data_IF_524773691257
#
_entry.id   IF_524773691257
#
_cell.length_a   1.000
_cell.length_b   1.000
_cell.length_c   1.000
_cell.angle_alpha   90.00
_cell.angle_beta   90.00
_cell.angle_gamma   90.00
#
_symmetry.space_group_name_H-M   'P 1'
#
loop_
_entity.id
_entity.type
_entity.pdbx_description
1 polymer ?
#
# COMPACT_ATOMS: atom_id res chain seq x y z
N UNK A 1 -6.73 11.09 4.23
CA UNK A 1 -6.31 10.35 2.88
C UNK A 1 -8.22 10.27 2.21
N UNK A 2 -8.43 10.79 1.30
CA UNK A 2 -9.37 10.26 0.93
C UNK A 2 -8.93 9.35 -0.45
N UNK A 3 -10.46 8.38 -0.31
CA UNK A 3 -9.99 7.54 -1.31
C UNK A 3 -11.29 7.01 -2.02
N UNK A 4 -11.19 6.71 -3.47
CA UNK A 4 -12.62 6.29 -3.51
C UNK A 4 -12.30 5.21 -5.06
N UNK A 5 -13.39 4.31 -5.19
CA UNK A 5 -13.30 3.38 -6.07
C UNK A 5 -13.97 4.08 -7.76
N UNK A 6 -13.43 4.24 -8.44
CA UNK A 6 -13.67 4.25 -9.91
C UNK A 6 -13.12 3.61 -11.11
N UNK A 7 -14.15 3.36 -11.42
CA UNK A 7 -13.41 2.90 -13.23
C UNK A 7 -12.75 3.43 -14.65
N UNK A 8 -12.99 4.95 -14.22
CA UNK A 8 -12.03 5.77 -14.83
C UNK A 8 -10.79 5.77 -14.07
N UNK A 9 -9.99 5.54 -15.82
CA UNK A 9 -8.03 5.13 -15.59
C UNK A 9 -7.63 6.87 -15.98
N UNK A 10 -6.48 7.05 -15.77
CA UNK A 10 -5.49 8.20 -16.08
C UNK A 10 -5.84 9.67 -15.14
N UNK A 11 -7.26 9.53 -14.21
CA UNK A 11 -7.20 10.68 -12.79
C UNK A 11 -5.60 11.22 -12.35
N UNK A 12 -4.69 10.34 -12.06
CA UNK A 12 -3.61 10.86 -11.66
C UNK A 12 -3.16 11.69 -12.83
N UNK A 13 -3.02 11.80 -13.99
CA UNK A 13 -2.31 12.32 -14.93
C UNK A 13 -2.66 13.71 -15.45
N UNK A 14 -4.56 13.71 -14.63
CA UNK A 14 -4.92 15.06 -14.52
C UNK A 14 -3.95 16.55 -14.18
N UNK A 15 -4.16 17.72 -14.42
CA UNK A 15 -3.82 18.35 -13.81
C UNK A 15 -4.69 18.89 -12.27
N UNK A 16 -3.98 19.93 -11.54
CA UNK A 16 -4.20 20.02 -9.81
C UNK A 16 -5.83 20.59 -10.11
N UNK A 17 -6.29 21.02 -10.61
CA UNK A 17 -7.38 22.05 -10.88
C UNK A 17 -8.24 20.65 -10.94
N UNK A 18 -8.35 19.88 -11.94
CA UNK A 18 -9.22 18.66 -12.64
C UNK A 18 -9.31 18.15 -11.06
N UNK A 19 -7.99 17.34 -10.60
CA UNK A 19 -8.01 16.50 -9.69
C UNK A 19 -8.50 16.78 -8.33
N UNK A 20 -8.59 18.60 -8.10
CA UNK A 20 -9.27 18.86 -6.79
C UNK A 20 -10.95 19.27 -6.92
N UNK A 21 -11.45 19.14 -8.44
CA UNK A 21 -12.66 19.37 -8.66
C UNK A 21 -13.39 18.13 -8.68
N UNK A 22 -12.37 16.71 -9.06
CA UNK A 22 -12.42 15.51 -8.55
C UNK A 22 -12.83 14.86 -7.14
N UNK A 23 -12.47 15.59 -6.34
CA UNK A 23 -12.26 15.43 -5.15
C UNK A 23 -13.48 16.27 -4.39
N UNK A 24 -13.60 17.02 -4.70
CA UNK A 24 -14.39 17.91 -4.16
C UNK A 24 -16.07 17.32 -4.82
N UNK A 25 -16.15 17.38 -5.77
CA UNK A 25 -17.78 16.53 -6.23
C UNK A 25 -17.51 15.21 -5.66
N UNK A 26 -16.93 14.03 -5.74
CA UNK A 26 -16.53 12.80 -5.33
C UNK A 26 -17.46 12.93 -3.46
N UNK A 27 -16.58 13.80 -3.06
CA UNK A 27 -16.84 14.02 -1.39
C UNK A 27 -17.83 15.08 -0.95
N UNK A 28 -18.40 15.80 -1.40
CA UNK A 28 -19.32 16.53 -1.50
C UNK A 28 -20.37 16.28 -0.47
N UNK A 29 -20.71 15.15 -0.20
CA UNK A 29 -21.81 14.90 0.56
C UNK A 29 -21.46 13.00 1.92
N UNK A 30 -20.02 14.18 1.67
CA UNK A 30 -19.73 12.50 2.93
C UNK A 30 -19.55 12.90 4.13
N UNK A 31 -20.07 14.26 4.70
CA UNK A 31 -20.48 14.95 5.97
C UNK A 31 -19.03 14.72 6.70
N UNK A 32 -19.77 15.04 8.01
CA UNK A 32 -18.53 15.37 9.00
C UNK A 32 -17.21 16.65 8.73
N UNK A 33 -16.38 16.25 9.05
CA UNK A 33 -14.77 16.86 8.30
C UNK A 33 -14.67 17.21 7.12
N UNK A 34 -15.72 16.36 6.22
CA UNK A 34 -15.37 17.20 4.58
C UNK A 34 -15.36 17.97 4.40
N UNK A 35 -16.54 19.24 4.56
CA UNK A 35 -16.38 20.35 4.05
C UNK A 35 -14.89 21.17 4.42
N UNK A 36 -14.37 20.84 6.06
CA UNK A 36 -13.29 21.30 6.04
C UNK A 36 -11.90 21.00 5.34
N UNK A 37 -11.61 19.78 4.98
CA UNK A 37 -10.90 19.07 4.06
C UNK A 37 -10.79 19.63 2.97
N UNK A 38 -11.71 19.48 2.41
CA UNK A 38 -12.52 19.95 1.04
C UNK A 38 -12.00 21.77 0.79
N UNK A 39 -12.29 22.62 1.59
CA UNK A 39 -11.82 23.31 1.64
C UNK A 39 -10.11 23.88 1.40
N UNK A 40 -9.76 22.91 2.49
CA UNK A 40 -8.05 23.32 2.77
C UNK A 40 -7.35 22.57 1.34
N UNK A 41 -8.00 21.99 0.22
CA UNK A 41 -7.53 21.68 -0.81
C UNK A 41 -7.28 23.16 -2.09
N UNK A 42 -7.67 24.04 -1.48
CA UNK A 42 -7.20 25.19 -2.28
C UNK A 42 -5.87 25.69 -2.47
N UNK A 43 -5.19 25.59 -0.92
CA UNK A 43 -3.39 25.81 -1.00
C UNK A 43 -2.86 25.18 -0.51
N UNK A 44 -3.64 23.83 0.41
CA UNK A 44 -2.93 22.39 0.33
C UNK A 44 -2.04 21.96 -0.90
N UNK A 45 -1.07 21.20 -0.98
CA UNK A 45 0.08 20.59 -1.45
C UNK A 45 -0.63 19.09 -1.71
N UNK A 46 -1.06 18.24 -2.74
CA UNK A 46 -1.71 17.50 -3.29
C UNK A 46 -1.03 16.41 -3.92
N UNK A 47 -0.99 15.22 -3.50
CA UNK A 47 -0.83 14.06 -3.70
C UNK A 47 -1.99 13.37 -4.17
N UNK A 48 -2.65 13.33 -5.94
CA UNK A 48 -3.19 12.41 -6.46
C UNK A 48 -2.35 10.83 -6.88
N UNK A 49 -2.85 10.06 -6.78
CA UNK A 49 -2.87 8.92 -8.03
C UNK A 49 -3.56 7.61 -7.70
N UNK A 50 -3.41 6.85 -8.42
CA UNK A 50 -4.33 5.12 -8.19
C UNK A 50 -3.85 4.67 -7.71
N UNK A 51 -4.04 3.89 -7.05
CA UNK A 51 -3.64 2.43 -5.95
C UNK A 51 -3.72 1.41 -6.84
N UNK A 52 -2.66 0.39 -6.80
CA UNK A 52 -2.51 -0.15 -7.58
C UNK A 52 -1.22 -0.96 -7.74
N UNK A 53 -0.88 -2.20 -7.83
CA UNK A 53 0.22 -3.22 -7.75
C UNK A 53 0.92 -3.61 -9.10
N UNK A 54 2.54 -3.38 -8.60
CA UNK A 54 3.52 -3.40 -9.80
C UNK A 54 3.72 -5.24 -9.76
N UNK A 55 3.13 -6.06 -10.68
CA UNK A 55 3.49 -7.38 -10.87
C UNK A 55 4.41 -7.57 -12.13
N UNK A 56 5.25 -8.19 -11.98
CA UNK A 56 6.51 -7.96 -12.76
C UNK A 56 6.83 -9.85 -12.73
N UNK A 57 7.14 -9.98 -13.95
CA UNK A 57 8.05 -11.55 -13.88
C UNK A 57 9.63 -10.97 -13.66
N UNK A 58 10.13 -10.11 -13.43
CA UNK A 58 11.31 -10.40 -13.22
C UNK A 58 11.66 -8.45 -12.95
N UNK A 59 12.49 -8.34 -11.51
CA UNK A 59 12.99 -7.23 -11.26
C UNK A 59 13.89 -6.49 -11.89
N UNK A 60 14.93 -7.07 -12.57
CA UNK A 60 16.40 -6.74 -12.83
C UNK A 60 16.45 -6.49 -14.54
N UNK A 61 17.40 -5.75 -15.24
CA UNK A 61 17.61 -6.70 -16.86
C UNK A 61 19.17 -5.74 -16.96
N UNK A 62 20.35 -6.90 -17.29
CA UNK A 62 21.37 -6.46 -16.91
C UNK A 62 22.07 -6.15 -15.92
N UNK A 63 22.23 -4.31 -15.70
CA UNK A 63 22.78 -3.93 -14.67
C UNK A 63 22.06 -2.70 -14.13
N UNK A 64 20.72 -2.54 -14.35
CA UNK A 64 19.78 -1.89 -14.07
C UNK A 64 18.30 -3.33 -12.90
N UNK A 65 17.71 -2.42 -12.02
CA UNK A 65 17.27 -3.12 -11.15
C UNK A 65 16.16 -2.07 -10.87
N UNK A 66 14.72 -2.44 -10.65
CA UNK A 66 14.13 -2.02 -9.88
C UNK A 66 13.76 -2.27 -8.53
N UNK A 67 13.62 -1.42 -7.46
CA UNK A 67 13.67 -1.41 -5.92
C UNK A 67 12.09 -0.46 -5.17
N UNK A 68 11.70 -1.43 -4.64
CA UNK A 68 10.54 -0.66 -3.51
C UNK A 68 9.18 -0.72 -4.83
N UNK A 69 8.33 0.26 -4.85
CA UNK A 69 7.59 0.35 -5.59
C UNK A 69 7.18 -0.02 -6.89
N UNK A 70 8.27 0.78 -7.18
CA UNK A 70 8.48 0.30 -8.97
C UNK A 70 9.11 -1.21 -9.27
N UNK A 71 9.29 -2.24 -8.44
CA UNK A 71 9.30 -3.59 -8.50
C UNK A 71 8.42 -4.05 -7.65
N UNK A 72 7.58 -3.86 -6.80
CA UNK A 72 6.60 -4.99 -6.35
C UNK A 72 5.16 -3.57 -5.56
N UNK A 73 5.10 -2.66 -5.88
CA UNK A 73 3.81 -1.75 -5.00
C UNK A 73 2.99 -2.53 -4.71
N UNK A 74 2.83 -2.63 -3.45
CA UNK A 74 2.03 -3.65 -2.73
C UNK A 74 0.05 -3.05 -2.48
N UNK A 75 -0.09 -2.08 -2.89
CA UNK A 75 -1.21 -1.20 -2.79
C UNK A 75 -1.38 -0.64 -1.24
N UNK A 76 -2.37 -0.28 -0.98
CA UNK A 76 -3.44 0.49 0.24
C UNK A 76 -2.79 0.48 1.39
N UNK A 77 -2.38 -0.76 1.70
CA UNK A 77 -2.26 -1.17 3.48
C UNK A 77 -0.78 -0.84 3.88
N UNK A 78 -0.14 -0.30 3.14
CA UNK A 78 1.45 0.57 3.52
C UNK A 78 2.62 -0.42 4.14
N UNK A 79 2.43 -1.77 3.90
CA UNK A 79 3.34 -2.71 3.54
C UNK A 79 4.82 -2.64 2.73
N UNK A 80 4.29 -1.44 1.82
CA UNK A 80 5.30 -0.68 0.85
C UNK A 80 6.71 -0.33 1.51
N UNK A 81 7.02 0.40 2.29
CA UNK A 81 7.87 1.26 3.08
C UNK A 81 9.13 0.09 3.68
N UNK A 82 8.27 -0.91 4.72
CA UNK A 82 8.85 -1.68 5.40
C UNK A 82 10.13 -2.65 4.67
N UNK A 83 9.25 -2.77 3.25
CA UNK A 83 9.63 -3.81 2.58
C UNK A 83 10.64 -3.78 1.46
N UNK A 84 10.26 -2.28 1.29
CA UNK A 84 11.29 -1.13 0.54
C UNK A 84 12.70 -1.42 1.04
N UNK A 85 12.67 -0.98 2.90
CA UNK A 85 13.74 -0.98 3.41
C UNK A 85 14.75 -2.77 3.71
N UNK A 86 13.74 -3.38 3.68
CA UNK A 86 14.30 -5.31 3.39
C UNK A 86 14.97 -5.29 2.36
N UNK A 87 14.64 -4.66 1.14
CA UNK A 87 14.72 -5.05 -0.54
C UNK A 87 16.28 -3.99 -0.18
N UNK A 88 16.17 -2.87 0.29
CA UNK A 88 17.42 -2.04 -0.16
C UNK A 88 18.90 -2.68 0.81
N UNK A 89 18.79 -3.27 2.23
CA UNK A 89 19.72 -4.19 2.74
C UNK A 89 19.48 -5.49 1.82
N UNK A 90 18.96 -6.12 1.62
CA UNK A 90 19.00 -7.25 0.93
C UNK A 90 19.83 -6.78 -0.35
N UNK A 91 19.39 -5.67 -1.08
CA UNK A 91 20.24 -5.54 -2.41
C UNK A 91 21.92 -4.93 -2.46
N UNK A 92 21.98 -4.13 -1.26
CA UNK A 92 22.80 -3.59 -1.10
C UNK A 92 24.19 -5.21 -0.71
N UNK A 93 23.92 -5.71 0.06
CA UNK A 93 24.61 -7.09 0.75
C UNK A 93 24.82 -7.91 -0.42
N UNK A 94 23.73 -8.45 -1.27
CA UNK A 94 24.44 -9.27 -2.65
C UNK A 94 25.51 -8.71 -3.30
N UNK A 95 24.98 -7.43 -3.58
CA UNK A 95 25.61 -6.55 -4.34
C UNK A 95 27.24 -6.49 -4.24
N UNK A 96 27.55 -6.32 -2.78
CA UNK A 96 28.85 -6.57 -1.77
C UNK A 96 29.36 -7.65 -1.54
N UNK A 97 28.94 -8.96 -1.75
CA UNK A 97 29.28 -10.13 -1.50
C UNK A 97 29.21 -10.90 -2.72
N UNK A 98 28.46 -11.09 -3.80
CA UNK A 98 28.36 -11.64 -4.96
C UNK A 98 29.70 -11.15 -5.64
N UNK A 99 30.38 -12.36 -6.97
CA UNK A 99 31.41 -11.76 -7.98
C UNK A 99 30.90 -10.81 -8.76
N UNK A 100 29.89 -11.02 -9.19
CA UNK A 100 29.19 -10.10 -10.41
C UNK A 100 27.93 -9.83 -10.12
N UNK A 101 27.51 -8.37 -10.84
CA UNK A 101 26.17 -8.09 -10.39
C UNK A 101 25.09 -8.76 -11.27
N UNK A 102 25.17 -9.27 -12.40
CA UNK A 102 23.87 -10.00 -12.31
C UNK A 102 23.28 -11.21 -11.46
N UNK A 103 24.66 -11.84 -11.21
CA UNK A 103 24.23 -12.76 -10.10
C UNK A 103 23.80 -12.20 -8.43
N UNK A 104 24.10 -10.92 -7.91
CA UNK A 104 23.73 -10.55 -7.18
C UNK A 104 21.96 -9.87 -7.38
N UNK A 105 21.98 -9.45 -8.24
CA UNK A 105 20.20 -9.15 -9.12
C UNK A 105 19.57 -10.06 -8.64
N UNK A 106 19.88 -11.37 -9.20
CA UNK A 106 19.16 -12.18 -9.10
C UNK A 106 18.78 -13.22 -7.95
N UNK A 107 19.68 -13.04 -6.75
CA UNK A 107 19.83 -13.26 -5.63
C UNK A 107 19.08 -12.11 -4.70
N UNK A 108 19.19 -10.98 -4.70
CA UNK A 108 18.31 -10.14 -4.21
C UNK A 108 16.81 -10.43 -4.86
N UNK A 109 16.60 -10.50 -5.65
CA UNK A 109 14.86 -10.74 -6.60
C UNK A 109 14.77 -12.42 -5.99
N UNK A 110 15.35 -13.20 -5.69
CA UNK A 110 15.01 -14.68 -5.19
C UNK A 110 15.14 -14.15 -3.15
N UNK A 111 15.06 -13.61 -2.61
CA UNK A 111 15.37 -13.27 -1.18
C UNK A 111 14.11 -12.34 -0.80
N UNK A 112 13.80 -11.41 -1.63
CA UNK A 112 12.74 -10.31 -1.06
C UNK A 112 11.25 -10.58 -2.10
N UNK A 113 11.56 -11.40 -3.52
CA UNK A 113 10.33 -11.81 -3.61
C UNK A 113 8.69 -12.42 -3.05
N UNK A 114 9.38 -13.41 -2.46
CA UNK A 114 8.00 -13.98 -1.37
C UNK A 114 7.72 -13.60 -1.07
N UNK A 115 8.15 -12.12 -0.01
CA UNK A 115 7.89 -11.71 0.81
C UNK A 115 6.73 -10.37 0.13
N UNK A 116 7.07 -9.66 -0.60
CA UNK A 116 6.62 -8.79 -1.94
C UNK A 116 5.05 -9.45 -1.92
N UNK A 117 5.25 -10.82 -2.99
CA UNK A 117 3.87 -11.62 -3.29
C UNK A 117 2.96 -11.81 -2.03
N UNK A 118 3.26 -12.36 -1.35
CA UNK A 118 2.81 -12.49 0.27
C UNK A 118 2.06 -11.12 0.52
N UNK A 119 2.41 -9.58 0.57
CA UNK A 119 1.86 -8.64 1.00
C UNK A 119 1.25 -8.03 0.01
N UNK A 120 1.27 -8.86 -1.60
CA UNK A 120 0.63 -8.27 -2.32
C UNK A 120 -0.76 -8.96 -2.42
N UNK A 121 -1.14 -10.11 -1.86
CA UNK A 121 -1.52 -11.37 -2.51
C UNK A 121 -3.00 -11.25 -1.09
N UNK A 122 -2.42 -10.53 0.51
CA UNK A 122 -3.18 -10.10 0.87
C UNK A 122 -4.60 -9.09 0.65
N UNK A 123 -4.56 -8.55 -0.20
CA UNK A 123 -5.05 -7.51 -0.84
C UNK A 123 -6.39 -8.46 -1.73
N UNK A 124 -7.41 -8.48 -1.24
CA UNK A 124 -8.24 -8.70 -1.67
C UNK A 124 -9.26 -7.77 -2.26
N UNK A 125 -9.88 -7.85 -3.28
CA UNK A 125 -10.65 -6.99 -4.17
C UNK A 125 -12.10 -6.88 -3.72
N UNK A 126 -12.70 -8.16 -3.13
CA UNK A 126 -13.86 -8.40 -2.68
C UNK A 126 -13.76 -7.60 -1.15
N UNK A 127 -12.65 -7.62 -0.43
CA UNK A 127 -12.42 -7.24 0.91
C UNK A 127 -12.16 -5.67 0.74
N UNK A 128 -12.05 -4.86 -0.42
CA UNK A 128 -11.86 -3.31 -1.11
C UNK A 128 -13.37 -3.12 -1.38
N UNK A 129 -13.93 -3.27 -2.36
CA UNK A 129 -15.15 -3.65 -2.59
C UNK A 129 -16.03 -3.69 -1.70
N UNK A 130 -16.32 -4.35 -0.67
CA UNK A 130 -16.53 -4.03 0.97
C UNK A 130 -16.82 -2.86 1.67
N UNK A 131 -15.40 -2.57 1.59
CA UNK A 131 -15.13 -1.59 2.51
C UNK A 131 -15.78 -0.03 1.76
N UNK A 132 -16.18 -0.28 0.99
CA UNK A 132 -16.73 0.53 -0.14
C UNK A 132 -17.88 0.95 -0.64
N UNK A 133 -18.94 0.70 0.12
CA UNK A 133 -20.31 0.61 -0.15
C UNK A 133 -20.99 2.07 -0.97
N UNK A 134 -21.30 1.39 -1.98
CA UNK A 134 -21.79 2.76 -3.49
C UNK A 134 -23.37 2.40 -3.11
N UNK A 135 -23.83 2.39 -2.00
CA UNK A 135 -25.65 2.93 -1.56
C UNK A 135 -25.81 2.91 0.18
N UNK A 136 -26.29 4.18 0.49
CA UNK A 136 -26.57 4.44 1.41
C UNK A 136 -27.31 3.18 2.68
N UNK A 137 -27.80 2.41 2.05
CA UNK A 137 -28.17 1.09 3.15
C UNK A 137 -26.75 0.20 3.09
N UNK A 138 -26.01 0.28 2.42
CA UNK A 138 -24.64 -0.51 2.55
C UNK A 138 -23.92 0.35 3.37
N UNK A 139 -23.90 1.59 3.56
CA UNK A 139 -23.31 2.96 4.44
C UNK A 139 -23.77 2.65 6.00
N UNK A 140 -25.19 2.26 5.66
CA UNK A 140 -25.83 2.61 7.19
C UNK A 140 -25.39 0.72 7.84
N UNK A 141 -25.56 0.23 7.12
CA UNK A 141 -24.93 -1.79 7.95
C UNK A 141 -23.30 -1.62 8.15
N UNK A 142 -22.79 -0.89 7.01
CA UNK A 142 -21.16 -0.92 7.34
C UNK A 142 -20.84 -0.05 9.00
N UNK A 143 -21.86 0.87 9.45
CA UNK A 143 -21.57 1.44 10.05
C UNK A 143 -22.29 0.53 11.63
N UNK A 144 -23.25 0.06 11.24
CA UNK A 144 -24.51 -0.75 12.68
C UNK A 144 -23.18 -2.13 12.85
N UNK A 145 -22.41 -2.68 11.71
CA UNK A 145 -21.76 -3.40 12.10
C UNK A 145 -20.08 -2.94 12.85
N UNK A 146 -19.73 -2.31 12.73
CA UNK A 146 -18.30 -1.36 13.10
C UNK A 146 -19.49 -0.94 14.37
N UNK A 147 -20.17 -0.34 14.81
CA UNK A 147 -20.68 -0.07 16.01
C UNK A 147 -20.86 -0.93 16.95
N UNK A 148 -20.94 -2.15 16.54
CA UNK A 148 -20.88 -3.36 17.26
C UNK A 148 -19.56 -4.01 17.91
N UNK A 149 -18.97 -3.65 16.55
CA UNK A 149 -17.67 -4.72 16.71
C UNK A 149 -16.78 -4.06 17.46
N UNK A 150 -16.42 -2.55 17.76
CA UNK A 150 -15.81 -1.53 18.21
C UNK A 150 -16.07 -2.25 19.37
N UNK A 151 -16.86 -2.26 20.55
CA UNK A 151 -16.38 -2.36 21.93
C UNK A 151 -16.08 -3.41 22.32
N UNK A 152 -16.45 -4.55 21.21
CA UNK A 152 -15.73 -5.85 21.85
C UNK A 152 -14.04 -6.21 21.38
N UNK A 153 -13.91 -5.66 20.19
CA UNK A 153 -12.34 -5.12 19.72
C UNK A 153 -11.38 -4.87 21.15
N UNK A 154 -12.09 -3.68 21.81
CA UNK A 154 -11.30 -3.05 22.89
C UNK A 154 -11.41 -3.82 23.55
N UNK A 155 -12.28 -4.96 24.85
CA UNK A 155 -12.09 -6.15 25.66
C UNK A 155 -11.49 -7.17 24.79
N UNK A 156 -11.61 -7.57 23.54
CA UNK A 156 -10.15 -8.68 23.13
C UNK A 156 -9.21 -8.77 23.02
N UNK A 157 -8.38 -7.10 22.74
CA UNK A 157 -7.41 -6.24 22.66
C UNK A 157 -5.86 -7.16 22.90
N UNK A 158 -6.17 -7.63 24.52
CA UNK A 158 -4.61 -8.52 24.56
C UNK A 158 -4.48 -10.23 23.78
N UNK A 159 -5.63 -10.81 23.31
CA UNK A 159 -5.40 -11.32 22.28
C UNK A 159 -6.05 -11.33 20.70
N UNK A 160 -6.11 -10.56 20.43
CA UNK A 160 -5.97 -9.85 18.74
C UNK A 160 -4.99 -9.52 19.05
N UNK A 161 -4.27 -8.67 19.26
CA UNK A 161 -2.97 -8.46 19.46
C UNK A 161 -1.19 -9.25 19.00
N UNK A 162 -2.06 -10.37 19.34
CA UNK A 162 -0.82 -11.55 18.64
C UNK A 162 -1.19 -12.20 17.96
N UNK A 163 -2.38 -11.60 17.11
CA UNK A 163 -2.56 -12.22 15.68
C UNK A 163 -2.79 -11.29 15.17
N UNK A 164 -2.35 -9.99 15.49
CA UNK A 164 -2.01 -8.93 14.67
C UNK A 164 -0.56 -8.03 14.51
N UNK A 165 0.76 -9.11 14.76
CA UNK A 165 2.20 -8.21 14.67
C UNK A 165 2.53 -7.74 13.35
N UNK A 166 2.70 -6.82 13.14
CA UNK A 166 2.89 -6.10 11.92
C UNK A 166 3.55 -7.30 10.96
N UNK A 167 3.62 -6.89 10.00
CA UNK A 167 4.57 -8.42 8.86
C UNK A 167 6.02 -8.09 8.53
N UNK A 168 6.24 -7.06 9.49
CA UNK A 168 7.81 -6.32 9.14
C UNK A 168 8.49 -7.04 10.41
N UNK A 169 7.71 -8.31 11.01
CA UNK A 169 8.60 -9.08 12.15
C UNK A 169 8.49 -10.43 11.70
N UNK A 170 8.15 -10.35 10.35
CA UNK A 170 8.81 -11.68 9.84
C UNK A 170 9.81 -12.11 8.68
N UNK A 171 9.99 -10.96 8.40
CA UNK A 171 11.32 -11.37 7.53
C UNK A 171 12.71 -11.51 8.00
N UNK A 172 13.21 -12.77 8.18
CA UNK A 172 14.60 -13.06 8.57
C UNK A 172 15.76 -12.17 7.40
N UNK A 173 16.15 -10.76 8.06
CA UNK A 173 17.32 -10.11 7.42
C UNK A 173 18.37 -10.70 7.09
N UNK A 174 19.14 -11.19 6.19
CA UNK A 174 20.38 -12.04 6.15
C UNK A 174 21.26 -10.98 6.62
N UNK A 175 22.53 -11.81 7.23
CA UNK A 175 23.62 -10.92 7.86
C UNK A 175 24.70 -11.18 6.83
N UNK A 176 25.37 -9.69 6.48
CA UNK A 176 26.40 -9.07 5.10
C UNK A 176 27.48 -9.37 6.11
N UNK A 177 28.76 -9.32 5.77
CA UNK A 177 30.11 -9.01 6.05
C UNK A 177 30.22 -7.59 6.42
N UNK A 178 30.56 -6.66 7.77
CA UNK A 178 31.16 -5.44 7.46
C UNK A 178 31.86 -4.90 6.50
N UNK A 179 31.87 -3.87 5.51
CA UNK A 179 32.47 -3.00 4.37
C UNK A 179 33.92 -2.67 4.82
#
# INVERSE_FOLDING_TARGET
MLAFVSDVRGLGELDRDDQVLILRRTFADAGWEAPRVLAALEDAPLYFDAVGQVRLDRWSAGRTVLLGDAAWATGPFGTGTSLALVGAHVLAGELGTQADVPTALARYEEIVRPSAQRAQDEVKPLAIRAMNPRSTAGVKLQRAVLGVAAPVSGKLGGLVGRLTRPPADRFALPEYPAA
#
